data_IF_632655993474
#
_entry.id   IF_632655993474
#
_cell.length_a   1.000
_cell.length_b   1.000
_cell.length_c   1.000
_cell.angle_alpha   90.00
_cell.angle_beta   90.00
_cell.angle_gamma   90.00
#
_symmetry.space_group_name_H-M   'P 1'
#
loop_
_entity.id
_entity.type
_entity.pdbx_description
1 polymer ?
#
# COMPACT_ATOMS: atom_id res chain seq x y z
N UNK A 1 -0.60 43.76 -44.38
CA UNK A 1 0.12 43.01 -43.86
C UNK A 1 -0.62 42.02 -42.54
N UNK A 2 -1.20 40.82 -43.41
CA UNK A 2 -0.44 40.20 -42.82
C UNK A 2 0.23 39.57 -41.88
N UNK A 3 -0.53 38.50 -41.00
CA UNK A 3 -0.56 36.91 -40.32
C UNK A 3 -1.15 36.74 -39.59
N UNK A 4 -1.75 35.84 -39.65
CA UNK A 4 -2.30 34.66 -39.76
C UNK A 4 -1.90 33.82 -38.02
N UNK A 5 -3.49 33.41 -37.35
CA UNK A 5 -3.45 31.97 -37.18
C UNK A 5 -2.61 32.08 -35.68
N UNK A 6 -2.97 30.60 -35.12
CA UNK A 6 -4.32 29.82 -35.01
C UNK A 6 -4.11 28.94 -33.26
N UNK A 7 -5.13 28.64 -33.56
CA UNK A 7 -5.09 27.07 -32.25
C UNK A 7 -5.54 27.16 -30.85
N UNK A 8 -5.95 27.03 -31.11
CA UNK A 8 -7.29 25.53 -30.43
C UNK A 8 -7.20 25.12 -29.14
N UNK A 9 -7.95 25.90 -28.24
CA UNK A 9 -8.58 24.58 -26.76
C UNK A 9 -9.15 23.65 -27.42
N UNK A 10 -8.87 22.73 -27.54
CA UNK A 10 -9.99 21.10 -27.17
C UNK A 10 -9.34 20.41 -26.70
N UNK A 11 -9.37 20.05 -25.44
CA UNK A 11 -9.52 18.94 -24.55
C UNK A 11 -11.16 18.65 -24.31
N UNK A 12 -12.41 18.75 -25.13
CA UNK A 12 -13.90 18.20 -24.44
C UNK A 12 -13.62 16.53 -24.29
N UNK A 13 -14.24 16.83 -23.15
CA UNK A 13 -14.67 15.22 -22.89
C UNK A 13 -14.77 14.38 -23.60
N UNK A 14 -13.91 12.96 -23.62
CA UNK A 14 -14.96 11.88 -24.36
C UNK A 14 -14.84 11.07 -22.85
N UNK A 15 -15.45 10.88 -21.96
CA UNK A 15 -16.31 9.78 -21.38
C UNK A 15 -17.78 8.95 -22.50
N UNK A 16 -16.74 7.98 -23.39
CA UNK A 16 -17.77 7.23 -24.20
C UNK A 16 -17.26 5.86 -24.19
N UNK A 17 -18.09 4.61 -23.36
CA UNK A 17 -18.66 3.96 -23.71
C UNK A 17 -18.12 2.32 -23.96
N UNK A 18 -18.24 1.31 -23.34
CA UNK A 18 -18.12 0.28 -23.33
C UNK A 18 -19.36 -0.17 -24.38
N UNK A 19 -18.25 -1.39 -25.59
CA UNK A 19 -18.91 -2.48 -25.46
C UNK A 19 -18.17 -3.35 -26.23
N UNK A 20 -18.30 -4.35 -25.57
CA UNK A 20 -17.60 -5.68 -25.89
C UNK A 20 -18.77 -6.37 -25.57
N UNK A 21 -19.56 -6.82 -26.98
CA UNK A 21 -20.60 -7.88 -27.74
C UNK A 21 -19.55 -8.90 -28.17
N UNK A 22 -19.66 -10.09 -27.54
CA UNK A 22 -18.90 -11.36 -27.97
C UNK A 22 -19.90 -12.45 -27.74
N UNK A 23 -20.93 -12.49 -28.69
CA UNK A 23 -21.86 -14.30 -29.07
C UNK A 23 -21.26 -15.02 -29.65
N UNK A 24 -21.36 -16.11 -28.47
CA UNK A 24 -20.97 -17.47 -29.33
C UNK A 24 -22.12 -18.43 -28.53
N UNK A 25 -22.53 -19.50 -28.81
CA UNK A 25 -23.80 -20.42 -28.81
C UNK A 25 -23.93 -21.47 -28.48
N UNK A 26 -24.45 -21.97 -27.61
CA UNK A 26 -25.04 -23.49 -27.38
C UNK A 26 -24.55 -23.97 -26.46
N UNK A 27 -24.69 -25.58 -25.60
CA UNK A 27 -25.41 -26.95 -25.40
C UNK A 27 -24.64 -27.70 -24.95
N UNK A 28 -24.65 -27.75 -23.78
CA UNK A 28 -24.98 -29.61 -23.25
C UNK A 28 -24.59 -28.99 -21.81
N UNK A 29 -25.49 -30.20 -20.26
CA UNK A 29 -25.77 -31.32 -20.68
C UNK A 29 -26.54 -31.30 -19.09
N UNK A 30 -27.70 -31.52 -18.63
CA UNK A 30 -28.65 -32.32 -17.50
C UNK A 30 -27.40 -32.45 -16.97
N UNK A 31 -27.24 -33.69 -15.37
CA UNK A 31 -28.66 -33.37 -14.53
C UNK A 31 -27.44 -33.90 -12.98
N UNK A 32 -28.14 -33.58 -11.82
CA UNK A 32 -27.72 -34.33 -10.35
C UNK A 32 -27.01 -35.32 -10.63
N UNK A 33 -25.77 -35.45 -9.11
CA UNK A 33 -26.48 -36.03 -8.00
C UNK A 33 -25.87 -35.78 -6.84
N UNK A 34 -26.79 -35.92 -5.68
CA UNK A 34 -26.30 -35.63 -4.16
C UNK A 34 -25.77 -36.88 -3.92
N UNK A 35 -24.70 -37.56 -3.09
CA UNK A 35 -24.83 -38.21 -1.73
C UNK A 35 -23.50 -38.26 -0.82
N UNK A 36 -23.54 -37.02 0.35
CA UNK A 36 -23.51 -37.68 1.88
C UNK A 36 -22.09 -39.01 1.38
N UNK A 37 -20.66 -38.46 2.25
CA UNK A 37 -19.86 -39.31 3.19
C UNK A 37 -19.27 -38.78 4.27
N UNK A 38 -20.00 -38.01 5.23
CA UNK A 38 -18.98 -37.21 6.29
C UNK A 38 -18.28 -38.76 7.04
N UNK A 39 -16.79 -38.26 7.66
CA UNK A 39 -16.83 -38.44 9.07
C UNK A 39 -16.14 -37.51 10.34
N UNK A 40 -16.45 -37.15 11.16
CA UNK A 40 -16.91 -36.35 12.43
C UNK A 40 -15.76 -35.59 12.76
N UNK A 41 -15.42 -34.27 13.51
CA UNK A 41 -14.91 -34.34 14.60
C UNK A 41 -13.75 -34.38 14.78
N UNK A 42 -13.00 -32.85 14.59
CA UNK A 42 -11.97 -32.96 15.86
C UNK A 42 -12.14 -31.23 15.75
N UNK A 43 -12.55 -30.79 17.36
CA UNK A 43 -12.85 -29.30 17.48
C UNK A 43 -11.33 -28.48 17.56
N UNK A 44 -11.02 -28.05 16.81
CA UNK A 44 -9.75 -26.98 16.92
C UNK A 44 -10.77 -25.88 17.05
N UNK A 45 -10.43 -24.81 18.13
CA UNK A 45 -11.10 -23.56 18.27
C UNK A 45 -11.13 -22.13 17.29
N UNK A 46 -12.37 -22.63 16.92
CA UNK A 46 -12.65 -21.30 16.01
C UNK A 46 -13.15 -19.99 16.74
N UNK A 47 -12.16 -20.14 17.80
CA UNK A 47 -12.11 -18.57 18.57
C UNK A 47 -10.52 -17.80 18.04
N UNK A 48 -10.86 -17.00 16.76
CA UNK A 48 -9.45 -15.83 16.77
C UNK A 48 -10.41 -15.88 15.23
N UNK A 49 -11.37 -16.19 14.44
CA UNK A 49 -12.50 -15.44 13.65
C UNK A 49 -13.30 -14.60 13.88
N UNK A 50 -12.65 -13.34 14.08
CA UNK A 50 -13.28 -12.02 13.90
C UNK A 50 -12.54 -11.11 14.45
N UNK A 51 -11.00 -10.76 14.45
CA UNK A 51 -10.62 -9.63 13.96
C UNK A 51 -11.27 -9.20 12.88
N UNK A 52 -12.06 -8.39 13.10
CA UNK A 52 -13.04 -7.10 12.59
C UNK A 52 -11.54 -6.53 11.96
N UNK A 53 -10.70 -6.46 11.38
CA UNK A 53 -9.68 -6.12 10.60
C UNK A 53 -10.37 -4.19 10.64
N UNK A 54 -9.57 -3.69 11.65
CA UNK A 54 -9.69 -2.30 11.71
C UNK A 54 -9.74 -1.71 10.06
N UNK A 55 -10.32 -1.09 9.57
CA UNK A 55 -9.87 -0.87 8.18
C UNK A 55 -8.83 -0.32 7.93
N UNK A 56 -8.18 -0.78 6.76
CA UNK A 56 -6.35 -0.36 6.97
C UNK A 56 -6.25 0.69 7.26
N UNK A 57 -6.83 1.95 6.90
CA UNK A 57 -6.85 3.01 7.01
C UNK A 57 -6.72 3.32 9.09
N UNK A 58 -7.53 2.73 9.63
CA UNK A 58 -7.91 2.70 11.41
C UNK A 58 -6.29 2.15 11.61
N UNK A 59 -6.15 1.08 11.43
CA UNK A 59 -4.38 0.78 12.02
C UNK A 59 -3.15 1.36 11.54
N UNK A 60 -3.21 1.87 10.34
CA UNK A 60 -2.36 3.05 10.04
C UNK A 60 -2.28 3.81 10.65
N UNK A 61 -3.12 5.06 10.94
CA UNK A 61 -3.42 6.52 11.39
C UNK A 61 -3.06 5.77 13.19
N UNK A 62 -3.63 4.82 13.82
CA UNK A 62 -3.76 4.61 15.11
C UNK A 62 -2.35 3.68 15.85
N UNK A 63 -1.96 3.10 14.56
CA UNK A 63 -1.07 2.00 15.18
C UNK A 63 0.29 1.99 14.37
N UNK A 64 0.30 2.70 13.13
CA UNK A 64 1.47 3.09 12.17
C UNK A 64 2.32 4.16 12.58
N UNK A 65 1.62 5.51 12.47
CA UNK A 65 1.71 6.73 12.49
C UNK A 65 2.80 6.97 13.68
N UNK A 66 2.02 7.05 14.94
CA UNK A 66 2.66 7.49 15.96
C UNK A 66 3.97 7.02 16.64
N UNK A 67 3.76 5.65 16.21
CA UNK A 67 5.42 5.14 16.13
C UNK A 67 6.58 5.08 15.48
N UNK A 68 6.14 5.09 14.53
CA UNK A 68 7.31 6.14 13.16
C UNK A 68 7.47 7.57 13.31
N UNK A 69 6.46 8.37 13.66
CA UNK A 69 6.88 9.77 14.46
C UNK A 69 7.92 9.68 15.43
N UNK A 70 7.87 9.26 16.32
CA UNK A 70 8.57 9.19 17.35
C UNK A 70 9.92 8.52 17.17
N UNK A 71 10.10 7.46 16.20
CA UNK A 71 11.21 6.79 15.65
C UNK A 71 11.76 8.10 15.57
N UNK A 72 11.34 8.64 13.85
CA UNK A 72 11.61 9.72 13.69
C UNK A 72 12.34 11.23 14.13
N UNK A 73 11.31 11.55 15.43
CA UNK A 73 11.49 12.67 16.37
C UNK A 73 12.55 12.43 17.36
N UNK A 74 13.00 10.68 17.10
CA UNK A 74 14.11 10.74 18.34
C UNK A 74 15.22 10.86 17.78
N UNK A 75 15.58 10.92 16.59
CA UNK A 75 16.76 11.26 15.76
C UNK A 75 16.78 13.12 15.68
N UNK A 76 18.27 13.26 16.32
CA UNK A 76 18.48 14.75 16.47
C UNK A 76 18.59 15.59 14.66
N UNK A 77 19.15 14.71 13.79
CA UNK A 77 19.69 14.93 12.39
C UNK A 77 18.58 14.84 11.54
N UNK A 78 16.95 14.63 11.91
CA UNK A 78 15.53 14.89 11.03
C UNK A 78 14.74 16.20 11.43
N UNK A 79 13.96 16.24 11.10
CA UNK A 79 13.10 17.45 10.54
C UNK A 79 11.98 18.01 10.10
N UNK A 80 10.84 18.29 10.42
CA UNK A 80 9.78 18.73 9.46
C UNK A 80 9.07 17.86 8.99
N UNK A 81 9.10 16.62 9.66
CA UNK A 81 8.58 15.56 9.82
C UNK A 81 6.75 15.58 9.58
N UNK A 82 6.21 14.86 8.22
CA UNK A 82 5.09 14.77 7.68
C UNK A 82 4.86 13.13 7.45
N UNK A 83 3.66 12.68 8.59
CA UNK A 83 3.39 11.27 8.52
C UNK A 83 1.91 11.83 7.68
N UNK A 84 1.42 10.77 6.42
CA UNK A 84 0.17 10.98 6.29
C UNK A 84 -0.62 9.50 5.36
N UNK A 85 -1.82 9.02 5.84
CA UNK A 85 -2.35 8.10 5.29
C UNK A 85 -3.29 8.34 4.27
N UNK A 86 -3.15 7.99 2.84
CA UNK A 86 -4.14 8.23 1.74
C UNK A 86 -4.55 7.64 0.61
N UNK A 87 -5.59 7.40 0.28
CA UNK A 87 -5.79 6.65 -1.06
C UNK A 87 -4.84 4.65 -1.00
N UNK A 88 -4.98 4.35 0.26
CA UNK A 88 -4.41 2.71 0.89
C UNK A 88 -2.66 3.02 0.40
N UNK A 89 -2.51 4.75 0.79
CA UNK A 89 -0.67 4.82 0.59
C UNK A 89 -0.06 5.64 1.90
N UNK A 90 0.63 5.39 2.47
CA UNK A 90 1.23 5.53 3.79
C UNK A 90 2.32 6.45 3.04
N UNK A 91 2.30 7.58 2.96
CA UNK A 91 3.13 8.82 2.91
C UNK A 91 4.07 9.21 4.29
N UNK A 92 5.33 9.84 3.88
CA UNK A 92 6.22 10.07 4.92
C UNK A 92 6.91 11.13 4.17
N UNK A 93 7.40 12.09 4.77
CA UNK A 93 8.17 13.42 4.31
C UNK A 93 9.40 13.89 5.38
N UNK A 94 10.34 14.41 5.15
CA UNK A 94 11.13 14.63 6.52
C UNK A 94 12.26 15.52 5.89
N UNK A 95 12.94 16.70 6.46
CA UNK A 95 14.77 16.87 6.07
C UNK A 95 15.23 16.15 7.22
N UNK A 96 16.35 15.65 6.48
CA UNK A 96 17.58 15.03 7.17
C UNK A 96 18.81 16.38 6.42
N UNK A 97 19.52 16.76 7.41
CA UNK A 97 20.42 17.48 7.07
C UNK A 97 20.47 18.07 6.10
N UNK A 98 19.32 19.40 5.92
CA UNK A 98 18.73 20.12 4.81
C UNK A 98 18.38 19.12 3.34
N UNK A 99 18.40 17.51 3.64
CA UNK A 99 17.90 17.04 2.30
C UNK A 99 16.81 16.92 2.65
N UNK A 100 15.14 16.67 1.63
CA UNK A 100 14.43 16.61 1.43
C UNK A 100 14.58 15.07 1.20
N UNK A 101 13.55 13.70 2.54
CA UNK A 101 13.35 12.54 1.82
C UNK A 101 11.78 12.40 1.55
N UNK A 102 11.65 11.51 0.83
CA UNK A 102 10.20 11.31 0.80
C UNK A 102 9.75 9.50 0.53
N UNK A 103 9.06 9.26 1.57
CA UNK A 103 8.72 7.95 1.22
C UNK A 103 7.43 7.62 1.05
N UNK A 104 6.81 6.10 0.35
CA UNK A 104 5.67 6.07 0.46
C UNK A 104 5.68 4.84 0.05
N UNK A 105 4.44 3.72 1.00
CA UNK A 105 4.17 2.29 1.17
C UNK A 105 2.53 2.17 0.72
N UNK A 106 3.09 1.46 -0.78
CA UNK A 106 1.50 1.39 -1.31
C UNK A 106 0.78 0.35 -0.70
N UNK A 107 -0.71 0.38 -0.81
CA UNK A 107 -1.63 -0.81 -0.56
C UNK A 107 -2.27 -1.38 -1.31
N UNK A 108 -2.35 -1.84 -2.48
CA UNK A 108 -3.83 -1.55 -4.01
C UNK A 108 -4.74 -2.52 -3.22
N UNK A 109 -4.69 -3.57 -2.65
CA UNK A 109 -5.99 -4.57 -2.09
C UNK A 109 -6.29 -3.59 -0.67
N UNK A 110 -5.96 -2.51 -0.43
CA UNK A 110 -6.73 -2.49 1.30
C UNK A 110 -6.62 -2.71 2.35
N UNK A 111 -4.97 -4.24 2.12
CA UNK A 111 -5.27 -4.84 3.36
C UNK A 111 -3.81 -5.13 3.30
N UNK A 112 -3.29 -5.48 4.51
CA UNK A 112 -1.77 -6.07 4.70
C UNK A 112 -1.58 -7.48 3.89
N UNK A 113 -2.49 -8.21 3.43
CA UNK A 113 -2.63 -9.41 3.04
C UNK A 113 -2.03 -9.68 1.31
N UNK A 114 -2.28 -8.18 0.75
CA UNK A 114 -1.73 -8.56 -0.80
C UNK A 114 -0.29 -8.04 -1.31
N UNK A 115 -0.75 -7.65 -2.38
CA UNK A 115 0.87 -7.09 -3.20
C UNK A 115 1.00 -5.48 -2.57
N UNK A 116 1.99 -5.44 -2.02
CA UNK A 116 2.68 -4.45 -1.44
C UNK A 116 3.67 -4.03 -1.93
N UNK A 117 3.31 -2.37 -2.38
CA UNK A 117 4.57 -1.11 -2.43
C UNK A 117 5.54 -0.79 -1.93
N UNK A 118 6.97 -0.35 -1.46
CA UNK A 118 7.58 0.25 -0.90
C UNK A 118 8.70 1.41 -1.82
N UNK A 119 8.54 2.51 -1.97
CA UNK A 119 9.33 3.45 -2.55
C UNK A 119 9.94 4.55 -1.11
N UNK A 120 11.43 5.09 -1.37
CA UNK A 120 11.83 5.99 -0.98
C UNK A 120 12.60 6.89 -1.69
N UNK A 121 12.64 7.69 -1.85
CA UNK A 121 13.07 8.77 -2.79
C UNK A 121 13.90 10.26 -1.62
N UNK A 122 15.41 10.58 -2.42
CA UNK A 122 16.13 11.81 -1.83
C UNK A 122 15.85 12.85 -2.76
N UNK A 123 15.79 14.28 -2.19
CA UNK A 123 16.17 15.39 -2.74
C UNK A 123 14.39 15.81 -3.63
N UNK A 124 13.70 15.27 -3.21
CA UNK A 124 12.34 16.07 -3.63
C UNK A 124 11.81 15.29 -4.85
N UNK A 125 13.36 14.37 -5.60
CA UNK A 125 12.92 13.50 -7.11
C UNK A 125 12.00 12.42 -6.95
N UNK A 126 11.16 12.03 -7.82
CA UNK A 126 10.10 11.20 -8.17
C UNK A 126 10.93 9.84 -7.78
N UNK A 127 10.15 9.23 -6.68
CA UNK A 127 10.53 7.62 -6.46
C UNK A 127 10.93 6.80 -8.01
N UNK A 128 12.10 6.29 -8.27
CA UNK A 128 12.14 5.64 -9.54
C UNK A 128 11.84 4.06 -9.34
N UNK A 129 11.60 3.82 -7.80
CA UNK A 129 12.02 2.18 -7.68
C UNK A 129 10.78 2.05 -7.04
N UNK A 130 9.61 0.51 -7.38
CA UNK A 130 8.79 0.07 -6.34
C UNK A 130 9.56 -1.44 -5.73
N UNK A 131 9.87 -1.22 -4.81
CA UNK A 131 10.02 -2.35 -3.87
C UNK A 131 9.45 -3.57 -2.83
N UNK A 132 9.68 -4.59 -3.51
CA UNK A 132 8.40 -5.48 -2.56
C UNK A 132 8.64 -5.06 -1.11
N UNK A 133 7.61 -5.24 -0.73
CA UNK A 133 7.34 -4.81 0.82
C UNK A 133 6.65 -5.92 2.00
N UNK A 134 7.22 -6.06 2.63
CA UNK A 134 6.45 -7.43 3.94
C UNK A 134 6.14 -8.37 3.47
N UNK A 135 7.17 -9.26 1.57
CA UNK A 135 6.61 -10.12 1.79
C UNK A 135 6.95 -11.69 2.51
N UNK A 136 8.01 -11.67 3.09
CA UNK A 136 8.46 -12.93 4.11
C UNK A 136 6.65 -12.94 5.17
N UNK A 137 6.50 -11.70 5.54
CA UNK A 137 5.61 -12.25 6.27
C UNK A 137 4.12 -13.14 6.08
N UNK A 138 3.71 -13.99 6.52
CA UNK A 138 2.47 -14.73 6.20
C UNK A 138 0.94 -13.85 6.58
N UNK A 139 1.60 -13.17 7.98
CA UNK A 139 0.53 -12.22 8.46
C UNK A 139 0.87 -10.89 9.28
N UNK A 140 0.86 -10.05 8.20
CA UNK A 140 1.58 -8.96 8.45
C UNK A 140 0.83 -8.19 9.64
N UNK A 141 1.49 -7.67 10.80
CA UNK A 141 0.60 -6.76 11.57
C UNK A 141 1.11 -4.89 11.35
N UNK A 142 0.68 -4.16 12.24
CA UNK A 142 0.88 -2.62 12.29
C UNK A 142 2.29 -2.82 12.91
N UNK A 143 2.95 -3.38 13.54
CA UNK A 143 4.21 -3.53 14.11
C UNK A 143 5.45 -4.10 13.12
N UNK A 144 4.47 -4.85 12.21
CA UNK A 144 5.47 -4.98 11.42
C UNK A 144 5.60 -4.22 9.83
N UNK A 145 4.86 -3.58 10.12
CA UNK A 145 4.95 -2.26 8.90
C UNK A 145 6.10 -1.14 9.22
N UNK A 146 5.41 -0.77 10.86
CA UNK A 146 6.24 0.12 11.63
C UNK A 146 8.48 -0.43 11.14
N UNK A 147 8.38 -1.78 11.82
CA UNK A 147 9.38 -2.11 11.82
C UNK A 147 10.26 -2.36 10.50
N UNK A 148 9.51 -2.85 9.64
CA UNK A 148 10.26 -2.56 8.19
C UNK A 148 10.26 -1.72 7.41
N UNK A 149 9.32 -0.51 7.66
CA UNK A 149 9.78 0.62 7.01
C UNK A 149 10.81 1.34 8.01
N UNK A 150 11.13 1.01 9.40
CA UNK A 150 12.07 1.50 10.02
C UNK A 150 13.43 1.02 9.65
N UNK A 151 13.34 -0.39 9.27
CA UNK A 151 15.11 -0.91 8.81
C UNK A 151 14.80 -0.36 7.40
N UNK A 152 14.30 -0.29 6.25
CA UNK A 152 14.16 0.27 4.78
C UNK A 152 15.09 1.81 5.05
N UNK A 153 14.95 2.98 6.08
CA UNK A 153 15.13 4.15 6.22
C UNK A 153 16.74 3.45 6.90
N UNK A 154 16.93 2.49 7.61
CA UNK A 154 18.23 2.65 8.82
C UNK A 154 19.17 2.17 7.37
N UNK A 155 18.36 0.90 6.29
CA UNK A 155 19.27 0.35 5.44
C UNK A 155 19.90 1.71 4.28
N UNK A 156 18.99 2.98 4.14
CA UNK A 156 19.68 3.73 3.61
C UNK A 156 20.47 5.01 4.05
N UNK A 157 20.88 4.22 5.42
CA UNK A 157 21.92 5.35 6.12
C UNK A 157 20.99 6.41 6.68
N UNK A 158 19.77 6.54 6.91
CA UNK A 158 18.98 7.75 6.98
C UNK A 158 18.47 8.13 8.63
N UNK A 159 17.98 6.52 9.11
CA UNK A 159 18.67 6.77 11.14
C UNK A 159 19.55 5.71 10.98
N UNK A 160 20.23 5.77 12.44
CA UNK A 160 21.51 4.29 12.78
C UNK A 160 20.65 3.01 12.68
N UNK A 161 21.67 2.38 12.43
CA UNK A 161 21.67 1.21 12.08
C UNK A 161 21.54 0.11 13.97
N UNK A 162 20.69 0.27 14.10
CA UNK A 162 20.39 -0.94 15.39
C UNK A 162 21.78 -1.83 15.33
N UNK A 163 23.04 -1.19 16.56
CA UNK A 163 24.16 -2.51 16.61
C UNK A 163 23.17 -3.12 17.87
N UNK A 164 22.92 -4.23 16.83
CA UNK A 164 22.71 -5.67 18.07
C UNK A 164 23.85 -6.03 18.64
#
# INVERSE_FOLDING_TARGET
>A
MHKTECLAQKFEKSNFLVLFLVTTEKKNKEEEESTVAVPAKKPKPAAKAAAVAKPLRQMMEEDVIPPLQAILESQDDISDIDLSFQDDKLEGFFLKKSIPYSFWAFFPTGNLTGAKGFSISSHGSGPSTVEPFLVDERKPTANHVVFWVEKRLAAQGIIPVWNQ
#
